data_IF_603196447748
#
_entry.id   IF_603196447748
#
_cell.length_a   1.000
_cell.length_b   1.000
_cell.length_c   1.000
_cell.angle_alpha   90.00
_cell.angle_beta   90.00
_cell.angle_gamma   90.00
#
_symmetry.space_group_name_H-M   'P 1'
#
loop_
_entity.id
_entity.type
_entity.pdbx_description
1 polymer ?
#
# COMPACT_ATOMS: atom_id res chain seq x y z
N UNK A 1 -11.30 -11.34 -10.53
CA UNK A 1 -10.63 -11.93 -9.32
C UNK A 1 -10.23 -11.17 -8.17
N UNK A 2 -9.10 -10.77 -9.08
CA UNK A 2 -7.74 -9.90 -7.92
C UNK A 2 -8.54 -8.34 -7.46
N UNK A 3 -9.72 -7.54 -7.93
CA UNK A 3 -10.05 -6.71 -7.43
C UNK A 3 -11.06 -6.99 -6.49
N UNK A 4 -11.77 -7.98 -6.51
CA UNK A 4 -12.64 -8.40 -5.28
C UNK A 4 -11.66 -9.26 -4.05
N UNK A 5 -11.01 -9.48 -3.94
CA UNK A 5 -9.35 -10.28 -3.35
C UNK A 5 -9.19 -8.75 -2.92
N UNK A 6 -8.44 -7.98 -3.86
CA UNK A 6 -7.84 -6.76 -3.16
C UNK A 6 -8.30 -6.07 -2.06
N UNK A 7 -10.05 -5.51 -2.58
CA UNK A 7 -10.18 -4.76 -1.39
C UNK A 7 -10.57 -5.41 0.31
N UNK A 8 -10.94 -7.46 -0.26
CA UNK A 8 -10.91 -8.07 0.55
C UNK A 8 -9.67 -8.08 1.58
N UNK A 9 -8.44 -8.24 1.35
CA UNK A 9 -7.39 -8.35 1.88
C UNK A 9 -6.86 -6.99 2.46
N UNK A 10 -6.60 -6.36 1.61
CA UNK A 10 -6.08 -4.64 1.82
C UNK A 10 -6.58 -3.68 2.35
N UNK A 11 -6.53 -3.26 3.88
CA UNK A 11 -7.52 -1.95 4.20
C UNK A 11 -6.83 -1.06 4.15
N UNK A 12 -5.46 -0.96 3.10
CA UNK A 12 -5.62 0.64 2.67
C UNK A 12 -5.69 0.60 0.77
N UNK A 13 -6.38 -0.59 0.50
CA UNK A 13 -6.66 -0.16 -0.96
C UNK A 13 -7.38 0.77 -1.26
N UNK A 14 -7.01 1.48 -2.43
CA UNK A 14 -7.47 2.72 -3.14
C UNK A 14 -7.11 2.92 -4.09
N UNK A 15 -8.17 3.16 -5.66
CA UNK A 15 -7.32 3.66 -6.42
C UNK A 15 -6.91 4.76 -6.89
N UNK A 16 -5.44 5.05 -7.19
CA UNK A 16 -5.22 5.97 -7.38
C UNK A 16 -5.09 6.49 -9.05
N UNK A 17 -4.54 7.89 -9.10
CA UNK A 17 -4.46 8.36 -10.50
C UNK A 17 -3.06 7.35 -10.99
N UNK A 18 -3.53 6.47 -12.08
CA UNK A 18 -1.96 6.45 -12.61
C UNK A 18 -1.69 6.90 -13.74
N UNK A 19 -0.50 7.67 -13.49
CA UNK A 19 0.21 8.48 -14.06
C UNK A 19 1.32 8.02 -15.01
N UNK A 20 1.39 8.50 -16.23
CA UNK A 20 1.74 7.55 -17.31
C UNK A 20 3.38 8.00 -16.47
N UNK A 21 4.48 7.43 -17.08
CA UNK A 21 5.59 7.00 -16.42
C UNK A 21 5.84 8.48 -17.49
N UNK A 22 7.15 9.38 -16.73
CA UNK A 22 7.85 10.72 -17.42
C UNK A 22 8.83 10.23 -18.49
N UNK A 23 8.49 11.08 -19.46
CA UNK A 23 9.04 10.81 -20.83
C UNK A 23 8.74 9.66 -21.78
N UNK A 24 7.69 8.52 -21.58
CA UNK A 24 6.95 8.17 -22.29
C UNK A 24 5.91 8.34 -23.85
N UNK A 25 6.02 8.23 -24.41
CA UNK A 25 5.49 8.42 -25.68
C UNK A 25 3.98 8.77 -25.47
N UNK A 26 3.33 7.97 -24.92
CA UNK A 26 2.07 7.70 -24.13
C UNK A 26 1.66 8.97 -23.38
N UNK A 27 2.35 9.46 -22.41
CA UNK A 27 1.90 11.04 -21.75
C UNK A 27 1.95 11.68 -22.60
N UNK A 28 3.31 11.82 -23.50
CA UNK A 28 3.34 13.29 -24.51
C UNK A 28 2.17 13.48 -25.38
N UNK A 29 2.23 12.02 -26.10
CA UNK A 29 0.45 12.59 -26.75
C UNK A 29 -0.76 12.96 -25.90
N UNK A 30 -0.64 12.13 -24.83
CA UNK A 30 -2.00 12.49 -24.18
C UNK A 30 -1.71 14.39 -23.77
N UNK A 31 -0.83 14.25 -23.45
CA UNK A 31 -0.28 15.93 -23.09
C UNK A 31 -0.82 16.84 -24.24
N UNK A 32 -0.52 17.16 -25.51
CA UNK A 32 -0.18 17.54 -26.01
C UNK A 32 -2.00 17.28 -26.78
N UNK A 33 -2.59 16.24 -26.50
CA UNK A 33 -3.92 16.11 -27.68
C UNK A 33 -4.92 17.20 -26.20
N UNK A 34 -4.41 16.91 -24.64
CA UNK A 34 -5.33 17.94 -23.77
C UNK A 34 -4.90 19.24 -24.11
N UNK A 35 -3.42 19.58 -24.80
CA UNK A 35 -3.23 20.86 -24.23
C UNK A 35 -3.70 21.55 -25.73
N UNK A 36 -3.84 21.30 -26.65
CA UNK A 36 -4.72 21.31 -28.18
C UNK A 36 -5.97 21.09 -27.66
N UNK A 37 -6.69 20.95 -26.81
CA UNK A 37 -7.66 20.51 -26.89
C UNK A 37 -8.05 22.33 -26.23
N UNK A 38 -7.29 22.54 -25.21
CA UNK A 38 -7.68 24.28 -24.25
C UNK A 38 -7.32 25.47 -25.56
N UNK A 39 -6.41 24.98 -26.17
CA UNK A 39 -5.27 26.38 -27.20
C UNK A 39 -7.06 26.10 -27.89
N UNK A 40 -7.65 25.23 -28.56
CA UNK A 40 -8.45 25.56 -29.52
C UNK A 40 -9.90 25.90 -29.23
N UNK A 41 -10.32 25.76 -28.10
CA UNK A 41 -11.37 26.08 -27.30
C UNK A 41 -10.92 27.49 -26.59
N UNK A 42 -9.63 28.18 -26.79
CA UNK A 42 -9.36 29.76 -26.75
C UNK A 42 -9.56 30.77 -27.71
N UNK A 43 -9.29 29.66 -28.74
CA UNK A 43 -9.07 30.34 -30.35
C UNK A 43 -10.89 30.85 -30.89
N UNK A 44 -11.60 29.34 -29.98
CA UNK A 44 -13.14 29.22 -30.47
C UNK A 44 -13.74 31.11 -29.61
N UNK A 45 -13.70 31.39 -29.15
CA UNK A 45 -13.75 32.01 -28.02
C UNK A 45 -13.18 33.90 -28.08
N UNK A 46 -11.78 33.51 -29.33
CA UNK A 46 -11.34 34.68 -29.79
C UNK A 46 -11.86 34.81 -31.32
N UNK A 47 -12.73 33.82 -32.03
CA UNK A 47 -13.24 34.07 -33.30
C UNK A 47 -14.43 35.14 -33.05
N UNK A 48 -14.43 35.87 -34.61
CA UNK A 48 -16.03 36.38 -34.70
C UNK A 48 -16.54 36.15 -35.55
N UNK A 49 -18.05 35.81 -35.51
CA UNK A 49 -18.50 35.57 -34.14
C UNK A 49 -17.95 34.43 -33.25
N UNK A 50 -17.80 34.22 -32.06
CA UNK A 50 -17.27 33.45 -30.77
C UNK A 50 -18.25 31.87 -31.34
N UNK A 51 -17.56 30.89 -31.37
CA UNK A 51 -17.78 29.62 -31.27
C UNK A 51 -18.04 29.15 -30.17
N UNK A 52 -19.19 27.76 -30.06
CA UNK A 52 -19.05 27.31 -28.65
C UNK A 52 -19.07 25.98 -28.61
N UNK A 53 -18.93 25.32 -29.70
CA UNK A 53 -18.84 24.03 -29.72
C UNK A 53 -18.09 22.64 -29.36
N UNK A 54 -17.37 23.46 -29.06
CA UNK A 54 -16.38 22.74 -27.58
C UNK A 54 -16.97 22.97 -26.30
N UNK A 55 -17.25 23.89 -26.15
CA UNK A 55 -17.77 24.30 -24.87
C UNK A 55 -19.04 24.05 -24.43
N UNK A 56 -19.55 23.06 -25.34
CA UNK A 56 -20.96 22.96 -25.05
C UNK A 56 -20.59 21.46 -24.91
N UNK A 57 -19.53 20.74 -25.44
CA UNK A 57 -19.03 19.18 -25.38
C UNK A 57 -18.63 19.44 -23.84
N UNK A 58 -17.51 20.13 -23.24
CA UNK A 58 -17.47 20.56 -21.99
C UNK A 58 -18.25 20.11 -21.13
N UNK A 59 -18.73 21.25 -21.50
CA UNK A 59 -20.14 21.04 -20.02
C UNK A 59 -21.56 20.25 -20.21
N UNK A 60 -21.22 19.08 -21.36
CA UNK A 60 -22.04 17.98 -21.10
C UNK A 60 -21.39 16.96 -19.97
N UNK A 61 -19.78 16.90 -20.71
CA UNK A 61 -19.28 16.21 -20.12
C UNK A 61 -19.00 16.68 -18.52
N UNK A 62 -19.13 17.68 -18.27
CA UNK A 62 -19.09 18.13 -16.66
C UNK A 62 -20.39 17.88 -15.98
N UNK A 63 -21.24 17.82 -16.77
CA UNK A 63 -22.63 17.42 -16.11
C UNK A 63 -22.39 15.88 -16.01
N UNK A 64 -22.25 15.27 -16.82
CA UNK A 64 -22.37 13.87 -16.72
C UNK A 64 -21.53 13.32 -15.50
N UNK A 65 -20.40 13.95 -15.22
CA UNK A 65 -19.09 13.69 -14.28
C UNK A 65 -19.83 14.02 -12.94
N UNK A 66 -20.30 15.38 -12.91
CA UNK A 66 -21.26 15.31 -11.65
C UNK A 66 -22.11 14.52 -11.17
N UNK A 67 -22.82 13.98 -12.20
CA UNK A 67 -24.19 13.10 -12.41
C UNK A 67 -23.37 11.64 -11.77
N UNK A 68 -22.34 11.76 -11.87
CA UNK A 68 -21.91 9.96 -11.91
C UNK A 68 -21.25 10.40 -9.89
N UNK A 69 -21.08 11.71 -9.52
CA UNK A 69 -20.78 11.54 -8.19
C UNK A 69 -21.88 11.17 -7.17
N UNK A 70 -22.88 11.38 -8.02
CA UNK A 70 -24.26 11.37 -7.15
C UNK A 70 -24.61 9.84 -6.53
N UNK A 71 -25.05 9.47 -5.67
CA UNK A 71 -25.52 8.16 -4.76
C UNK A 71 -27.05 8.29 -5.93
N UNK A 72 -27.12 7.03 -6.17
CA UNK A 72 -28.71 6.62 -6.94
C UNK A 72 -29.77 7.27 -6.35
N UNK A 73 -29.73 7.20 -4.76
CA UNK A 73 -30.79 8.06 -3.65
C UNK A 73 -30.85 9.50 -4.14
N UNK A 74 -30.37 10.18 -4.78
CA UNK A 74 -30.33 11.53 -4.33
C UNK A 74 -30.54 12.14 -5.60
N UNK A 75 -32.16 11.67 -6.03
CA UNK A 75 -32.70 11.90 -7.08
C UNK A 75 -33.43 13.51 -7.54
N UNK A 76 -33.13 14.17 -6.01
CA UNK A 76 -33.80 15.87 -6.32
C UNK A 76 -32.57 16.40 -6.34
N UNK A 77 -31.47 16.40 -6.51
CA UNK A 77 -29.85 16.50 -6.43
C UNK A 77 -29.50 16.35 -8.15
N UNK A 78 -29.71 14.90 -8.74
CA UNK A 78 -29.50 14.68 -9.64
C UNK A 78 -30.52 15.89 -10.84
N UNK A 79 -32.24 15.65 -10.61
CA UNK A 79 -32.71 16.57 -10.90
C UNK A 79 -31.92 18.03 -11.64
N UNK A 80 -32.04 18.65 -9.80
CA UNK A 80 -31.74 20.05 -10.47
C UNK A 80 -30.05 20.11 -11.02
N UNK A 81 -29.74 19.21 -11.19
CA UNK A 81 -27.90 19.40 -12.40
C UNK A 81 -28.30 19.12 -13.68
N UNK A 82 -29.60 18.40 -13.94
CA UNK A 82 -30.10 18.01 -15.33
C UNK A 82 -31.02 19.24 -15.54
N UNK A 83 -31.34 19.87 -15.18
CA UNK A 83 -32.47 20.94 -15.01
C UNK A 83 -31.76 22.17 -15.77
N UNK A 84 -30.38 22.91 -14.59
CA UNK A 84 -29.87 23.84 -14.73
C UNK A 84 -28.31 23.48 -15.74
N UNK A 85 -27.94 22.32 -15.85
CA UNK A 85 -27.51 22.27 -17.17
C UNK A 85 -27.69 21.53 -18.55
N UNK A 86 -29.00 21.88 -18.88
CA UNK A 86 -29.80 21.38 -19.54
C UNK A 86 -29.14 21.73 -21.33
N UNK A 87 -28.50 21.07 -21.85
CA UNK A 87 -27.70 21.04 -23.38
C UNK A 87 -28.62 22.09 -24.44
N UNK A 88 -29.29 21.84 -24.45
CA UNK A 88 -30.69 22.89 -25.26
C UNK A 88 -30.95 24.05 -24.63
N UNK A 89 -31.29 24.00 -23.78
CA UNK A 89 -31.27 25.34 -23.19
C UNK A 89 -30.41 26.40 -23.59
N UNK A 90 -28.86 26.00 -22.83
CA UNK A 90 -27.74 26.31 -23.82
C UNK A 90 -27.26 27.29 -24.86
N UNK A 91 -27.35 25.92 -25.78
CA UNK A 91 -27.67 26.32 -27.22
C UNK A 91 -28.49 26.77 -27.45
N UNK A 92 -29.55 27.69 -26.95
CA UNK A 92 -30.77 28.01 -26.97
C UNK A 92 -30.33 29.36 -26.84
N UNK A 93 -29.39 30.13 -25.98
CA UNK A 93 -28.74 31.24 -25.19
C UNK A 93 -27.56 31.40 -25.83
N UNK A 94 -26.92 30.39 -26.69
CA UNK A 94 -25.66 30.70 -27.57
C UNK A 94 -26.34 31.15 -28.86
N UNK A 95 -27.77 31.01 -29.18
CA UNK A 95 -28.24 31.44 -30.32
C UNK A 95 -28.87 32.75 -29.97
N UNK A 96 -29.29 32.92 -29.20
CA UNK A 96 -29.84 34.68 -28.35
C UNK A 96 -28.44 35.17 -27.96
N UNK A 97 -27.43 34.79 -27.68
CA UNK A 97 -26.19 36.12 -27.67
C UNK A 97 -25.89 36.33 -26.14
N UNK A 98 -26.92 35.51 -25.07
CA UNK A 98 -26.78 35.61 -23.55
C UNK A 98 -26.20 34.54 -22.48
N UNK A 99 -25.41 33.68 -23.37
CA UNK A 99 -24.68 32.97 -22.26
C UNK A 99 -23.98 33.53 -21.66
N UNK A 100 -23.75 33.07 -20.05
CA UNK A 100 -22.98 33.63 -19.10
C UNK A 100 -22.46 32.00 -18.60
N UNK A 101 -20.82 32.17 -19.24
CA UNK A 101 -20.40 30.54 -18.47
C UNK A 101 -19.71 31.15 -17.57
N UNK A 102 -19.58 32.49 -16.42
CA UNK A 102 -19.42 32.55 -15.16
C UNK A 102 -20.54 32.24 -14.22
N UNK A 103 -21.58 32.39 -14.62
CA UNK A 103 -22.55 31.86 -14.07
C UNK A 103 -22.88 30.59 -13.64
N UNK A 104 -22.05 29.52 -14.89
CA UNK A 104 -22.69 28.19 -15.13
C UNK A 104 -21.13 27.98 -14.05
N UNK A 105 -20.20 28.20 -13.77
CA UNK A 105 -18.66 27.82 -13.90
C UNK A 105 -18.76 28.01 -12.02
N UNK A 106 -19.98 29.47 -11.52
CA UNK A 106 -20.08 28.85 -10.17
C UNK A 106 -20.81 28.01 -9.58
N UNK A 107 -21.87 27.65 -10.39
CA UNK A 107 -22.96 26.91 -9.93
C UNK A 107 -22.09 25.93 -10.12
N UNK A 108 -21.40 25.13 -10.68
CA UNK A 108 -20.70 23.80 -10.80
C UNK A 108 -19.90 23.75 -9.52
N UNK A 109 -18.84 24.81 -9.28
CA UNK A 109 -17.96 25.19 -8.42
C UNK A 109 -18.73 25.06 -7.14
N UNK A 110 -20.02 25.53 -6.49
CA UNK A 110 -20.88 25.49 -5.64
C UNK A 110 -21.13 24.18 -5.64
N UNK A 111 -21.35 23.10 -6.86
CA UNK A 111 -21.76 21.84 -6.24
C UNK A 111 -20.34 21.14 -6.03
N UNK A 112 -19.60 21.26 -6.99
CA UNK A 112 -18.45 20.50 -6.24
C UNK A 112 -18.05 20.75 -4.65
N UNK A 113 -18.32 22.02 -4.56
CA UNK A 113 -18.13 22.23 -3.11
C UNK A 113 -18.91 21.36 -1.95
N UNK A 114 -19.78 20.97 -2.18
CA UNK A 114 -20.91 20.72 -1.21
C UNK A 114 -20.18 18.93 -1.32
N UNK A 115 -19.74 18.23 -2.65
CA UNK A 115 -19.91 16.86 -3.22
C UNK A 115 -18.21 16.63 -2.70
N UNK A 116 -17.22 17.36 -2.48
CA UNK A 116 -15.90 17.24 -2.12
C UNK A 116 -15.95 16.76 -0.64
N UNK A 117 -14.64 15.63 -1.18
CA UNK A 117 -13.76 16.21 0.47
C UNK A 117 -13.43 16.99 1.36
N UNK A 118 -12.80 17.12 2.41
CA UNK A 118 -12.35 18.59 3.10
C UNK A 118 -11.21 18.30 2.58
N UNK A 119 -9.93 17.35 2.18
CA UNK A 119 -9.26 17.70 1.46
C UNK A 119 -8.99 18.88 0.21
N UNK A 120 -9.82 18.40 -0.53
CA UNK A 120 -10.06 19.45 -1.35
C UNK A 120 -10.71 20.92 -1.63
N UNK A 121 -10.70 21.57 -0.45
CA UNK A 121 -11.87 23.14 0.30
C UNK A 121 -10.91 23.67 -0.39
N UNK A 122 -9.33 23.54 -0.59
CA UNK A 122 -7.97 24.62 -1.02
C UNK A 122 -8.62 24.78 -2.86
N UNK A 123 -8.56 23.53 -3.48
CA UNK A 123 -8.79 23.60 -4.63
C UNK A 123 -10.27 24.47 -5.05
N UNK A 124 -11.12 24.43 -4.47
CA UNK A 124 -12.22 24.80 -4.56
C UNK A 124 -11.88 26.37 -4.25
N UNK A 125 -11.44 26.63 -3.64
CA UNK A 125 -11.19 27.94 -2.99
C UNK A 125 -9.94 28.89 -4.45
N UNK A 126 -8.94 28.12 -4.68
CA UNK A 126 -8.13 28.47 -6.00
C UNK A 126 -9.35 28.78 -7.23
N UNK A 127 -10.09 27.84 -7.92
CA UNK A 127 -10.86 27.99 -8.60
C UNK A 127 -12.13 29.06 -8.76
N UNK A 128 -12.38 28.92 -7.35
CA UNK A 128 -13.44 30.45 -7.09
C UNK A 128 -12.62 31.84 -7.69
N UNK A 129 -11.60 32.06 -6.84
CA UNK A 129 -11.23 33.01 -7.28
C UNK A 129 -10.28 33.70 -8.86
N UNK A 130 -10.16 32.54 -10.11
CA UNK A 130 -9.42 32.28 -11.38
C UNK A 130 -10.82 33.16 -11.83
N UNK A 131 -10.49 34.30 -13.14
CA UNK A 131 -11.11 35.02 -13.92
C UNK A 131 -11.35 34.37 -15.30
N UNK A 132 -10.10 33.81 -15.77
CA UNK A 132 -9.87 33.34 -16.78
C UNK A 132 -10.71 32.00 -16.95
N UNK A 133 -11.58 32.55 -18.28
CA UNK A 133 -12.84 31.13 -18.46
C UNK A 133 -12.08 29.93 -18.57
N UNK A 134 -11.36 30.10 -19.55
CA UNK A 134 -10.77 28.55 -19.86
C UNK A 134 -10.03 28.20 -18.85
N UNK A 135 -9.23 29.26 -17.96
CA UNK A 135 -8.43 28.07 -17.31
C UNK A 135 -9.04 27.55 -16.02
N UNK A 136 -10.25 28.60 -15.77
CA UNK A 136 -11.25 28.11 -14.41
C UNK A 136 -11.93 26.36 -14.99
N UNK A 137 -12.24 26.52 -16.47
CA UNK A 137 -12.81 25.36 -16.83
C UNK A 137 -12.23 24.52 -17.21
N UNK A 138 -10.68 24.57 -17.07
CA UNK A 138 -9.68 23.61 -17.01
C UNK A 138 -9.56 22.96 -16.03
N UNK A 139 -9.50 24.30 -14.61
CA UNK A 139 -8.89 23.83 -13.17
C UNK A 139 -10.41 22.71 -12.62
N UNK A 140 -11.56 23.38 -13.20
CA UNK A 140 -12.78 22.50 -12.84
C UNK A 140 -12.40 20.80 -13.47
N UNK A 141 -12.03 20.51 -14.68
CA UNK A 141 -11.95 19.46 -14.84
C UNK A 141 -11.47 18.90 -14.36
N UNK A 142 -10.27 19.07 -14.60
CA UNK A 142 -9.02 18.69 -13.61
C UNK A 142 -9.59 18.34 -12.37
N UNK A 143 -9.94 18.96 -11.36
CA UNK A 143 -10.57 19.01 -9.85
C UNK A 143 -12.05 17.85 -9.97
N UNK A 144 -12.51 17.70 -11.12
CA UNK A 144 -13.34 16.84 -11.14
C UNK A 144 -13.01 15.47 -11.35
N UNK A 145 -11.85 15.10 -11.92
CA UNK A 145 -11.66 13.73 -12.05
C UNK A 145 -10.57 13.32 -11.21
N UNK A 146 -10.45 14.40 -9.91
CA UNK A 146 -9.65 13.64 -8.61
C UNK A 146 -10.79 13.64 -7.59
N UNK A 147 -12.29 14.14 -8.03
CA UNK A 147 -13.23 13.52 -7.25
C UNK A 147 -13.99 12.43 -7.45
N UNK A 148 -13.84 12.38 -9.12
CA UNK A 148 -14.39 10.60 -9.12
C UNK A 148 -13.44 9.80 -8.93
N UNK A 149 -12.40 9.74 -8.85
CA UNK A 149 -11.24 8.68 -7.69
C UNK A 149 -11.83 8.92 -6.33
N UNK A 150 -12.06 10.30 -5.80
CA UNK A 150 -12.50 10.43 -4.08
C UNK A 150 -13.91 9.18 -4.07
N UNK A 151 -14.60 9.83 -5.01
CA UNK A 151 -16.04 8.91 -4.93
C UNK A 151 -16.10 7.61 -5.15
N UNK A 152 -15.20 6.93 -5.87
CA UNK A 152 -14.52 5.50 -5.96
C UNK A 152 -14.01 4.74 -4.89
N UNK A 153 -12.84 5.28 -4.19
CA UNK A 153 -12.39 5.04 -2.92
C UNK A 153 -13.45 5.18 -1.81
N UNK A 154 -14.78 6.35 -1.62
CA UNK A 154 -14.94 5.85 -0.98
C UNK A 154 -16.17 5.04 -0.97
N UNK A 155 -16.83 4.64 -2.23
CA UNK A 155 -17.48 3.48 -2.43
C UNK A 155 -16.90 2.50 -2.21
N UNK A 156 -15.79 1.97 -2.39
CA UNK A 156 -15.32 0.62 -2.35
C UNK A 156 -15.06 0.80 -0.86
N UNK A 157 -14.93 1.62 0.22
CA UNK A 157 -14.59 1.84 1.46
C UNK A 157 -16.07 1.82 2.28
N UNK A 158 -16.90 2.10 2.02
CA UNK A 158 -18.46 1.62 2.27
C UNK A 158 -18.92 0.31 1.64
N UNK A 159 -18.60 -0.55 0.78
CA UNK A 159 -19.19 -1.65 0.17
C UNK A 159 -18.27 -2.40 1.19
N UNK A 160 -16.69 -2.28 1.33
CA UNK A 160 -15.97 -3.11 2.02
C UNK A 160 -16.37 -4.40 3.04
N UNK A 161 -17.34 -4.09 3.85
CA UNK A 161 -17.66 -5.38 4.62
C UNK A 161 -18.55 -5.84 3.83
N UNK A 162 -19.40 -5.34 2.74
CA UNK A 162 -20.13 -6.28 1.99
C UNK A 162 -18.91 -7.53 1.34
N UNK A 163 -18.11 -7.05 0.69
CA UNK A 163 -17.18 -7.41 -0.36
C UNK A 163 -16.38 -8.86 0.44
N UNK A 164 -16.04 -7.83 1.62
CA UNK A 164 -15.01 -9.23 2.18
C UNK A 164 -15.97 -10.14 2.79
N UNK A 165 -17.66 -10.24 3.28
CA UNK A 165 -18.34 -11.42 3.57
C UNK A 165 -18.67 -12.25 2.51
N UNK A 166 -18.17 -11.81 1.13
CA UNK A 166 -18.29 -12.65 0.26
C UNK A 166 -17.68 -12.75 -0.77
N UNK A 167 -16.13 -12.48 -0.10
CA UNK A 167 -15.07 -12.83 -1.59
C UNK A 167 -14.88 -14.41 -1.27
N UNK A 168 -14.67 -14.91 -0.39
CA UNK A 168 -14.20 -16.03 0.18
C UNK A 168 -15.42 -17.14 -0.65
N UNK A 169 -16.24 -16.92 -0.99
CA UNK A 169 -17.25 -17.80 -1.56
C UNK A 169 -17.22 -17.55 -3.17
N UNK A 170 -17.03 -16.14 -3.41
CA UNK A 170 -16.55 -15.75 -5.05
C UNK A 170 -15.12 -16.37 -5.05
N UNK A 171 -14.56 -16.16 -4.48
CA UNK A 171 -12.85 -17.00 -4.90
C UNK A 171 -12.82 -18.56 -4.87
N UNK A 172 -13.20 -19.41 -4.00
CA UNK A 172 -13.53 -20.34 -4.55
C UNK A 172 -14.00 -20.92 -5.38
N UNK A 173 -15.00 -20.30 -5.91
CA UNK A 173 -16.30 -20.90 -7.18
C UNK A 173 -15.67 -20.78 -8.38
N UNK A 174 -14.71 -19.25 -8.35
CA UNK A 174 -13.60 -19.20 -9.73
C UNK A 174 -12.99 -19.70 -9.45
N UNK A 175 -12.25 -20.68 -9.06
CA UNK A 175 -10.88 -20.90 -8.44
C UNK A 175 -11.39 -22.28 -9.27
N UNK A 176 -12.65 -23.27 -8.32
CA UNK A 176 -12.69 -24.33 -8.99
C UNK A 176 -13.32 -24.66 -10.45
N UNK A 177 -13.69 -22.96 -11.16
CA UNK A 177 -13.87 -23.06 -12.84
C UNK A 177 -12.28 -23.13 -13.33
N UNK A 178 -11.91 -22.39 -12.81
CA UNK A 178 -9.63 -22.79 -13.21
C UNK A 178 -9.74 -23.72 -13.66
N UNK A 179 -10.05 -24.41 -12.30
CA UNK A 179 -9.42 -26.02 -12.07
C UNK A 179 -9.94 -26.65 -13.11
N UNK A 180 -10.83 -27.14 -13.63
CA UNK A 180 -11.90 -27.02 -14.66
C UNK A 180 -11.07 -27.56 -16.00
N UNK A 181 -10.61 -26.77 -16.19
CA UNK A 181 -9.78 -26.05 -17.42
C UNK A 181 -8.28 -26.60 -17.47
N UNK A 182 -7.61 -26.19 -16.29
CA UNK A 182 -6.69 -26.93 -15.78
C UNK A 182 -6.40 -28.04 -15.71
N UNK A 183 -5.71 -29.23 -16.41
CA UNK A 183 -5.57 -30.64 -15.57
C UNK A 183 -4.69 -30.24 -14.44
N UNK A 184 -4.22 -31.12 -13.76
CA UNK A 184 -3.11 -30.36 -12.58
C UNK A 184 -3.07 -29.49 -12.10
N UNK A 185 -3.98 -28.07 -11.55
CA UNK A 185 -3.65 -26.82 -11.65
C UNK A 185 -2.97 -26.10 -10.41
N UNK A 186 -2.50 -27.65 -9.39
CA UNK A 186 -2.11 -27.58 -7.96
C UNK A 186 -0.84 -28.49 -7.72
N UNK A 187 -0.13 -28.23 -9.01
CA UNK A 187 1.36 -28.91 -9.05
C UNK A 187 1.82 -28.18 -7.67
N UNK A 188 2.40 -26.87 -8.22
CA UNK A 188 3.19 -26.44 -7.25
C UNK A 188 2.86 -26.34 -5.76
N UNK A 189 1.72 -25.68 -5.58
CA UNK A 189 0.87 -26.23 -4.05
C UNK A 189 1.21 -27.12 -3.62
N UNK A 190 1.22 -28.47 -4.41
CA UNK A 190 1.11 -30.04 -3.71
C UNK A 190 2.55 -29.94 -3.21
N UNK A 191 3.82 -29.95 -4.16
CA UNK A 191 5.23 -29.91 -3.68
C UNK A 191 5.64 -28.80 -2.37
N UNK A 192 5.06 -27.83 -2.76
CA UNK A 192 5.34 -26.59 -1.42
C UNK A 192 4.34 -27.17 -0.10
N UNK A 193 3.41 -28.07 -0.21
CA UNK A 193 3.18 -28.28 1.32
C UNK A 193 3.65 -29.60 1.86
N UNK A 194 4.17 -30.79 0.88
CA UNK A 194 4.51 -31.78 1.07
C UNK A 194 6.43 -31.43 1.65
N UNK A 195 6.76 -30.60 1.31
CA UNK A 195 8.24 -30.47 1.54
C UNK A 195 7.94 -29.56 3.19
N UNK A 196 7.24 -29.18 3.26
CA UNK A 196 7.17 -28.61 4.60
C UNK A 196 5.97 -29.34 5.48
N UNK A 197 5.99 -30.64 5.25
CA UNK A 197 5.62 -31.42 6.08
C UNK A 197 6.42 -32.26 7.14
N UNK A 198 6.72 -32.21 7.97
CA UNK A 198 7.95 -32.17 9.05
C UNK A 198 7.44 -34.28 8.67
N UNK A 199 8.31 -34.98 8.35
CA UNK A 199 8.25 -35.98 9.22
C UNK A 199 7.82 -36.51 10.79
N UNK A 200 6.59 -36.76 11.16
CA UNK A 200 6.47 -36.97 12.73
C UNK A 200 7.26 -38.26 12.95
N UNK A 201 7.89 -38.24 13.84
CA UNK A 201 8.92 -39.37 14.49
C UNK A 201 7.94 -40.29 14.78
N UNK A 202 8.08 -41.19 15.05
CA UNK A 202 7.09 -42.64 15.01
C UNK A 202 6.53 -42.82 16.56
N UNK A 203 7.56 -42.02 17.59
CA UNK A 203 7.62 -41.66 19.16
C UNK A 203 6.61 -40.74 19.10
N UNK A 204 5.87 -40.26 18.46
CA UNK A 204 4.74 -39.36 18.66
C UNK A 204 3.62 -39.37 18.12
N UNK A 205 3.04 -40.84 17.50
CA UNK A 205 2.08 -40.79 16.51
C UNK A 205 0.65 -41.50 17.56
N UNK A 206 1.16 -41.56 18.73
CA UNK A 206 -0.23 -42.30 19.84
C UNK A 206 -1.40 -41.06 19.85
N UNK A 207 -0.98 -39.82 19.62
CA UNK A 207 -1.96 -38.66 19.76
C UNK A 207 -2.15 -37.35 19.05
N UNK A 208 -1.82 -37.28 17.77
CA UNK A 208 -1.71 -35.95 17.02
C UNK A 208 -2.93 -36.03 15.76
N UNK A 209 -3.47 -35.52 15.93
CA UNK A 209 -4.98 -35.39 15.43
C UNK A 209 -4.53 -35.04 13.82
N UNK A 210 -5.73 -34.70 12.91
CA UNK A 210 -5.38 -34.88 11.27
C UNK A 210 -5.44 -33.27 11.04
N UNK A 211 -5.82 -32.69 12.18
CA UNK A 211 -6.01 -31.13 11.91
C UNK A 211 -5.17 -30.56 12.81
N UNK A 212 -4.41 -31.31 13.06
CA UNK A 212 -3.14 -30.41 14.34
C UNK A 212 -1.67 -30.79 13.02
N UNK A 213 -2.15 -31.54 12.37
CA UNK A 213 -0.80 -31.67 11.48
C UNK A 213 -1.16 -30.83 10.24
N UNK A 214 -2.35 -31.23 9.69
CA UNK A 214 -2.70 -29.46 8.68
C UNK A 214 -2.71 -28.58 9.30
N UNK A 215 -2.47 -28.06 10.26
CA UNK A 215 -2.76 -26.42 10.69
C UNK A 215 -1.04 -26.46 10.83
N UNK A 216 -0.30 -27.30 11.60
CA UNK A 216 1.20 -27.44 11.44
C UNK A 216 1.79 -27.12 10.15
N UNK A 217 1.49 -27.93 9.17
CA UNK A 217 1.86 -28.18 7.50
C UNK A 217 1.70 -26.71 7.30
N UNK A 218 0.75 -26.05 7.32
CA UNK A 218 0.05 -25.00 6.95
C UNK A 218 0.75 -23.79 7.82
N UNK A 219 1.25 -23.51 9.04
CA UNK A 219 2.05 -22.67 9.55
C UNK A 219 3.63 -22.61 9.16
N UNK A 220 3.99 -24.05 8.84
CA UNK A 220 5.02 -23.92 8.36
C UNK A 220 5.66 -23.60 6.76
N UNK A 221 4.26 -23.85 6.38
CA UNK A 221 4.58 -23.96 4.91
C UNK A 221 4.17 -22.22 3.99
N UNK A 222 3.58 -21.21 5.30
CA UNK A 222 3.14 -20.02 5.16
C UNK A 222 4.26 -19.19 5.39
N UNK A 223 5.38 -19.80 6.71
CA UNK A 223 6.42 -19.15 7.26
C UNK A 223 7.84 -19.05 6.00
N UNK A 224 7.65 -19.95 5.00
CA UNK A 224 8.44 -20.35 4.21
C UNK A 224 8.36 -19.34 3.13
N UNK A 225 7.07 -18.66 2.99
CA UNK A 225 6.75 -17.77 1.92
C UNK A 225 8.13 -16.18 2.21
N UNK A 226 8.10 -16.01 3.41
CA UNK A 226 8.46 -14.78 4.20
C UNK A 226 9.89 -15.38 3.96
N UNK A 227 10.66 -16.28 3.30
CA UNK A 227 12.44 -16.41 3.32
C UNK A 227 12.38 -17.07 1.57
N UNK A 228 11.33 -16.69 0.76
CA UNK A 228 11.56 -17.53 0.00
C UNK A 228 12.34 -17.30 -1.00
N UNK A 229 13.54 -18.39 -1.38
CA UNK A 229 14.76 -18.09 -1.87
C UNK A 229 14.57 -18.27 -3.78
N UNK A 230 13.55 -18.08 -4.42
CA UNK A 230 13.24 -18.06 -5.44
C UNK A 230 13.44 -19.92 -6.51
N UNK A 231 14.49 -20.51 -5.70
CA UNK A 231 13.85 -21.77 -6.25
C UNK A 231 13.17 -22.80 -6.40
N UNK A 232 12.12 -22.55 -6.22
CA UNK A 232 11.11 -23.00 -6.56
C UNK A 232 9.94 -22.40 -7.07
N UNK A 233 9.10 -22.41 -8.00
CA UNK A 233 7.56 -21.82 -8.35
C UNK A 233 6.56 -21.61 -7.17
N UNK A 234 6.17 -20.42 -7.54
CA UNK A 234 4.74 -19.59 -6.36
C UNK A 234 3.73 -20.98 -6.74
N UNK A 235 3.37 -20.97 -5.18
CA UNK A 235 1.69 -21.97 -5.47
C UNK A 235 0.99 -21.49 -5.57
N UNK A 236 0.35 -21.85 -6.89
CA UNK A 236 -0.60 -21.23 -7.22
C UNK A 236 -2.17 -20.75 -6.65
N UNK A 237 -2.21 -21.46 -5.08
CA UNK A 237 -3.08 -21.13 -4.14
C UNK A 237 -2.90 -19.42 -3.54
N UNK A 238 -1.08 -19.44 -4.04
CA UNK A 238 -0.39 -18.04 -3.64
C UNK A 238 -0.26 -17.15 -4.76
N UNK A 239 -0.28 -17.50 -5.95
CA UNK A 239 -0.16 -16.84 -7.10
C UNK A 239 -0.34 -15.35 -7.40
N UNK A 240 -1.81 -14.58 -6.69
CA UNK A 240 -2.58 -13.03 -6.70
C UNK A 240 -1.72 -12.68 -5.21
N UNK A 241 -1.06 -13.37 -4.50
CA UNK A 241 -0.12 -12.87 -3.45
C UNK A 241 1.19 -12.18 -3.33
N UNK A 242 1.93 -12.65 -4.67
CA UNK A 242 2.94 -12.80 -4.59
C UNK A 242 3.96 -12.14 -4.12
N UNK A 243 3.49 -10.34 -5.12
CA UNK A 243 4.14 -9.46 -4.57
C UNK A 243 4.37 -8.64 -3.41
N UNK A 244 2.49 -9.20 -2.52
CA UNK A 244 2.74 -8.82 -0.68
C UNK A 244 3.69 -9.20 0.04
N UNK A 245 3.34 -10.37 -0.25
CA UNK A 245 4.65 -11.45 0.19
C UNK A 245 6.51 -11.05 0.25
N UNK A 246 6.29 -10.67 -1.29
CA UNK A 246 7.63 -10.17 -1.63
C UNK A 246 7.91 -8.25 -0.91
N UNK A 247 7.35 -7.31 -1.03
CA UNK A 247 7.15 -6.57 0.06
C UNK A 247 6.92 -6.87 1.72
N UNK A 248 6.33 -7.87 2.01
CA UNK A 248 6.14 -8.26 3.49
C UNK A 248 8.06 -8.48 3.87
N UNK A 249 8.69 -9.59 3.07
CA UNK A 249 9.83 -9.90 2.94
C UNK A 249 10.58 -8.95 3.43
N UNK A 250 10.69 -7.47 2.33
CA UNK A 250 11.42 -6.54 2.23
C UNK A 250 11.39 -5.71 3.37
N UNK A 251 10.38 -5.64 4.01
CA UNK A 251 9.74 -4.88 5.32
C UNK A 251 10.37 -5.58 6.20
N UNK A 252 10.27 -6.69 6.30
CA UNK A 252 11.23 -7.79 7.65
C UNK A 252 12.15 -7.54 7.68
N UNK A 253 13.01 -7.37 6.67
CA UNK A 253 13.92 -7.65 6.33
C UNK A 253 14.90 -5.88 6.86
N UNK A 254 13.89 -4.89 6.35
CA UNK A 254 14.41 -3.49 6.93
C UNK A 254 14.27 -3.72 8.59
N UNK A 255 13.26 -3.84 8.91
CA UNK A 255 13.26 -4.02 11.02
C UNK A 255 14.15 -4.71 11.29
N UNK A 256 14.33 -6.24 10.64
CA UNK A 256 16.24 -7.03 11.08
C UNK A 256 17.01 -6.31 11.10
N UNK A 257 17.51 -5.46 10.23
CA UNK A 257 18.45 -4.46 9.84
C UNK A 257 18.50 -3.43 10.83
N UNK A 258 17.58 -2.16 10.81
CA UNK A 258 17.65 -1.27 11.85
C UNK A 258 17.41 -1.66 12.86
N UNK A 259 16.58 -2.95 14.01
CA UNK A 259 16.97 -3.61 14.99
C UNK A 259 18.32 -3.43 15.43
N UNK A 260 18.81 -3.79 14.24
CA UNK A 260 20.04 -4.84 14.69
C UNK A 260 21.18 -3.44 15.04
N UNK A 261 21.20 -2.17 14.23
CA UNK A 261 21.91 -1.13 14.26
C UNK A 261 21.79 -0.93 15.41
N UNK A 262 20.83 -0.90 16.16
CA UNK A 262 20.03 0.49 17.04
C UNK A 262 20.34 -0.69 18.16
N UNK A 263 20.21 -2.00 18.32
CA UNK A 263 20.76 -3.08 19.79
C UNK A 263 22.27 -2.72 19.33
N UNK A 264 23.33 -2.99 18.25
CA UNK A 264 24.90 -2.71 18.12
C UNK A 264 25.42 -1.64 18.99
N UNK A 265 24.54 -0.16 18.41
CA UNK A 265 25.01 0.95 18.74
C UNK A 265 24.66 1.60 20.13
N UNK A 266 23.43 1.12 20.79
CA UNK A 266 22.93 1.59 21.83
C UNK A 266 22.88 0.58 22.82
N UNK A 267 23.37 -0.89 23.11
CA UNK A 267 23.52 -1.36 24.17
C UNK A 267 24.71 -1.68 25.42
N UNK A 268 25.63 -0.29 24.86
CA UNK A 268 26.68 -0.62 25.41
C UNK A 268 26.02 1.44 26.25
N UNK A 269 27.27 1.18 27.20
CA UNK A 269 27.30 2.59 27.94
C UNK A 269 28.29 4.21 27.45
N UNK A 270 27.28 4.26 26.30
CA UNK A 270 27.70 5.68 25.90
C UNK A 270 27.94 7.24 26.62
N UNK A 271 27.75 6.73 27.54
CA UNK A 271 27.86 7.77 28.67
C UNK A 271 26.53 8.94 29.15
N UNK A 272 25.20 8.46 28.17
CA UNK A 272 24.00 9.00 28.45
C UNK A 272 23.36 8.75 29.72
N UNK A 273 23.07 9.40 31.01
CA UNK A 273 22.55 9.34 32.05
C UNK A 273 21.04 8.96 32.00
N UNK A 274 20.72 8.82 31.11
CA UNK A 274 19.41 7.78 30.45
C UNK A 274 19.15 8.01 28.93
N UNK A 275 19.42 7.04 27.95
CA UNK A 275 18.92 7.24 26.89
C UNK A 275 17.31 7.55 26.54
N UNK A 276 16.98 8.71 26.29
CA UNK A 276 15.31 9.14 26.12
C UNK A 276 15.01 8.14 24.93
N UNK A 277 13.43 7.72 25.48
CA UNK A 277 13.01 6.79 24.19
C UNK A 277 12.98 7.93 22.68
N UNK A 278 12.63 9.22 22.78
CA UNK A 278 13.12 9.62 21.95
C UNK A 278 14.33 9.82 21.15
N UNK A 279 15.59 10.11 21.97
CA UNK A 279 16.60 9.77 20.95
C UNK A 279 16.61 9.03 20.63
N UNK A 280 16.08 7.52 21.16
CA UNK A 280 16.30 5.92 20.43
C UNK A 280 15.70 6.22 18.61
N UNK A 281 14.37 7.35 18.98
CA UNK A 281 13.61 7.16 18.02
C UNK A 281 14.05 7.61 17.07
N UNK A 282 14.84 8.91 17.12
CA UNK A 282 15.70 10.04 16.36
C UNK A 282 16.40 9.07 15.34
N UNK A 283 17.51 8.30 16.57
CA UNK A 283 18.58 7.43 15.87
C UNK A 283 17.85 6.40 14.99
N UNK A 284 16.84 5.64 14.96
CA UNK A 284 16.03 4.60 14.34
C UNK A 284 15.14 6.01 13.00
N UNK A 285 15.14 6.96 13.03
CA UNK A 285 14.48 7.84 11.99
C UNK A 285 15.67 8.26 10.90
N UNK A 286 16.97 8.69 11.51
CA UNK A 286 17.69 8.87 10.90
C UNK A 286 18.80 8.05 10.19
N UNK A 287 18.88 6.61 10.83
CA UNK A 287 19.21 5.47 10.33
C UNK A 287 18.42 4.77 8.85
N UNK A 288 16.85 5.33 9.08
CA UNK A 288 16.12 4.62 8.34
C UNK A 288 16.73 5.35 7.13
N UNK A 289 16.52 6.60 6.77
CA UNK A 289 16.58 7.55 5.89
C UNK A 289 17.91 7.23 5.10
N UNK A 290 18.89 6.83 5.90
CA UNK A 290 20.44 6.54 5.34
C UNK A 290 20.50 5.45 4.98
N UNK A 291 19.70 4.30 5.53
CA UNK A 291 19.52 3.05 5.01
C UNK A 291 18.78 3.06 3.84
N UNK A 292 18.04 3.65 3.40
CA UNK A 292 16.99 3.46 2.48
C UNK A 292 16.45 2.27 2.03
N UNK A 293 16.36 1.92 0.84
CA UNK A 293 15.55 0.60 0.16
C UNK A 293 16.91 -0.48 0.03
N UNK A 294 17.54 -0.53 0.66
CA UNK A 294 19.50 -1.05 0.53
C UNK A 294 19.32 -2.61 1.37
N UNK A 295 19.20 -3.53 0.90
CA UNK A 295 18.53 -4.77 1.75
C UNK A 295 19.87 -6.22 1.21
N UNK A 296 20.17 -5.99 0.16
CA UNK A 296 21.25 -7.29 -0.51
C UNK A 296 22.69 -6.72 0.35
N UNK A 297 23.33 -7.92 0.23
CA UNK A 297 24.63 -7.79 0.85
C UNK A 297 25.51 -6.25 0.21
N UNK A 298 25.33 -6.66 -1.26
CA UNK A 298 26.20 -5.61 -1.63
C UNK A 298 25.65 -4.12 -1.68
N UNK A 299 24.57 -3.85 -1.17
CA UNK A 299 24.02 -2.34 -1.24
C UNK A 299 24.27 -1.76 0.25
N UNK A 300 24.43 -3.16 1.20
CA UNK A 300 25.03 -2.87 2.63
C UNK A 300 26.21 -2.48 2.87
N UNK A 301 27.04 -3.08 2.04
CA UNK A 301 28.28 -2.64 1.81
C UNK A 301 28.58 -1.22 1.71
N UNK A 302 27.90 -0.58 0.65
CA UNK A 302 27.71 0.42 0.78
C UNK A 302 27.06 1.82 1.86
N UNK A 303 25.97 0.99 2.29
CA UNK A 303 25.51 1.89 3.34
C UNK A 303 25.47 2.50 4.68
N UNK A 304 26.26 1.05 4.59
CA UNK A 304 26.27 0.97 6.37
C UNK A 304 27.19 1.41 6.61
N UNK A 305 28.44 1.87 6.06
CA UNK A 305 29.32 2.94 6.68
C UNK A 305 28.88 4.14 6.97
N UNK A 306 27.89 5.12 5.67
CA UNK A 306 27.33 6.28 6.16
C UNK A 306 26.25 6.23 7.34
N UNK A 307 25.70 5.19 7.60
CA UNK A 307 24.86 5.13 8.65
C UNK A 307 25.31 5.12 10.07
N UNK A 308 26.67 3.78 10.12
CA UNK A 308 27.69 4.28 11.09
C UNK A 308 28.60 5.52 11.56
N UNK A 309 28.66 6.14 10.44
CA UNK A 309 28.92 7.95 10.88
C UNK A 309 27.64 8.79 11.26
N UNK A 310 26.57 8.26 10.45
CA UNK A 310 24.69 9.13 11.03
C UNK A 310 24.84 8.85 12.50
N UNK A 311 25.15 7.67 12.77
CA UNK A 311 24.71 7.19 13.93
C UNK A 311 25.81 7.58 15.22
N UNK A 312 27.06 7.65 15.27
CA UNK A 312 28.15 8.29 15.70
C UNK A 312 27.46 9.89 15.86
N UNK A 313 26.97 11.12 14.90
CA UNK A 313 26.40 12.28 14.78
C UNK A 313 25.55 12.36 16.19
N UNK A 314 24.39 11.25 15.69
CA UNK A 314 23.50 11.46 16.59
C UNK A 314 23.58 11.32 18.05
N UNK A 315 24.53 9.99 18.21
CA UNK A 315 25.19 9.73 19.39
C UNK A 315 25.57 11.58 20.42
N UNK A 316 27.17 11.37 19.15
CA UNK A 316 27.87 12.83 19.69
C UNK A 316 26.57 13.73 20.13
N UNK A 317 25.99 14.20 19.12
CA UNK A 317 24.89 15.42 19.49
C UNK A 317 23.90 15.31 20.51
N UNK A 318 23.02 14.54 20.79
CA UNK A 318 22.77 14.03 22.09
C UNK A 318 23.77 14.05 23.73
N UNK A 319 25.02 13.88 23.05
CA UNK A 319 26.06 14.29 24.61
C UNK A 319 26.29 15.51 24.76
N UNK A 320 26.39 16.20 22.97
CA UNK A 320 26.27 18.05 23.44
C UNK A 320 25.21 18.36 23.89
N UNK A 321 23.87 18.18 23.61
CA UNK A 321 23.06 18.27 24.69
C UNK A 321 23.04 18.44 25.78
N UNK A 322 23.40 16.86 26.69
CA UNK A 322 23.56 16.93 27.93
C UNK A 322 24.62 17.20 28.62
N UNK A 323 25.64 18.60 27.90
CA UNK A 323 27.02 18.91 28.45
C UNK A 323 27.92 17.72 28.73
N UNK A 324 27.79 16.56 28.07
CA UNK A 324 28.80 15.41 28.34
C UNK A 324 29.86 15.51 26.85
N UNK A 325 31.05 15.23 27.26
CA UNK A 325 32.21 15.15 26.31
C UNK A 325 31.83 13.92 25.03
N UNK A 326 32.14 14.35 24.00
CA UNK A 326 31.91 13.52 22.46
C UNK A 326 32.65 11.82 23.00
N UNK A 327 31.84 11.19 22.14
CA UNK A 327 32.67 9.86 22.26
C UNK A 327 34.28 9.82 21.86
N UNK A 328 34.76 8.82 22.25
CA UNK A 328 36.46 8.49 22.00
C UNK A 328 36.12 8.09 20.74
N UNK A 329 37.62 8.35 19.79
CA UNK A 329 37.91 7.83 18.87
C UNK A 329 38.05 6.84 18.53
N UNK A 330 38.00 5.45 19.94
CA UNK A 330 37.91 4.18 19.75
C UNK A 330 36.59 3.69 19.72
N UNK A 331 35.92 4.23 20.60
CA UNK A 331 34.19 4.01 20.72
C UNK A 331 33.31 4.45 19.31
N UNK A 332 34.25 5.68 18.63
CA UNK A 332 33.65 5.77 17.27
C UNK A 332 33.68 4.89 16.09
N UNK A 333 34.99 4.32 16.15
CA UNK A 333 35.51 3.24 15.03
C UNK A 333 34.68 2.05 15.22
N UNK A 334 35.27 1.53 16.95
CA UNK A 334 34.32 0.45 17.28
C UNK A 334 32.31 0.36 16.59
N UNK A 335 32.09 1.50 16.84
CA UNK A 335 30.60 1.48 16.99
C UNK A 335 30.82 1.33 15.22
N UNK A 336 30.91 2.10 14.32
CA UNK A 336 31.54 1.24 12.83
C UNK A 336 31.19 0.26 12.46
N UNK A 337 32.31 -0.52 13.44
CA UNK A 337 32.90 -1.28 13.03
C UNK A 337 31.53 -2.63 12.88
N UNK A 338 31.11 -2.14 14.26
CA UNK A 338 29.99 -3.42 14.64
C UNK A 338 28.98 -3.09 13.62
N UNK A 339 28.59 -2.41 13.54
CA UNK A 339 27.85 -1.68 12.01
C UNK A 339 27.91 -2.52 10.65
N UNK A 340 29.05 -2.46 10.53
CA UNK A 340 29.68 -2.83 9.24
C UNK A 340 29.49 -4.45 9.42
N UNK A 341 30.40 -4.93 10.72
CA UNK A 341 29.80 -6.22 10.27
C UNK A 341 28.01 -7.29 10.75
N UNK A 342 27.01 -6.11 10.66
CA UNK A 342 25.87 -6.50 9.80
C UNK A 342 25.74 -7.05 8.96
N UNK A 343 26.68 -6.66 7.61
CA UNK A 343 26.39 -7.23 6.22
C UNK A 343 26.57 -9.01 6.21
N UNK A 344 27.62 -9.04 7.40
CA UNK A 344 27.42 -10.95 7.00
C UNK A 344 26.44 -11.41 7.04
N UNK A 345 25.95 -12.65 7.01
CA UNK A 345 24.98 -13.42 6.78
C UNK A 345 25.57 -14.20 8.11
N UNK A 346 26.63 -14.54 8.88
CA UNK A 346 26.72 -15.49 9.81
C UNK A 346 26.53 -14.47 11.24
N UNK A 347 25.96 -12.91 10.81
CA UNK A 347 26.21 -12.16 12.18
C UNK A 347 24.86 -12.43 13.28
N UNK A 348 25.83 -12.71 14.46
CA UNK A 348 24.75 -13.69 15.75
C UNK A 348 23.42 -12.82 15.31
N UNK A 349 23.58 -11.33 16.00
CA UNK A 349 22.68 -10.30 16.16
C UNK A 349 21.67 -10.32 14.95
N UNK A 350 21.95 -9.88 13.99
CA UNK A 350 21.30 -10.45 12.61
C UNK A 350 20.48 -11.61 12.72
N UNK A 351 20.98 -13.11 13.17
CA UNK A 351 19.87 -14.45 13.37
C UNK A 351 19.20 -14.03 14.69
N UNK A 352 19.56 -13.91 15.92
CA UNK A 352 18.70 -13.76 16.81
C UNK A 352 17.92 -12.83 16.21
N UNK A 353 17.45 -12.10 16.11
CA UNK A 353 16.57 -10.73 15.85
C UNK A 353 15.86 -11.23 14.88
N UNK A 354 16.39 -12.18 13.47
CA UNK A 354 15.64 -12.65 12.66
C UNK A 354 14.38 -14.30 13.25
N UNK A 355 15.23 -14.88 14.27
CA UNK A 355 14.61 -15.70 14.98
C UNK A 355 13.14 -15.36 15.60
N UNK A 356 13.47 -14.47 16.34
CA UNK A 356 12.37 -13.43 17.55
C UNK A 356 11.37 -13.02 16.53
N UNK A 357 11.59 -12.35 15.16
CA UNK A 357 10.56 -11.93 14.53
C UNK A 357 10.20 -13.27 13.72
N UNK A 358 10.59 -14.22 13.05
CA UNK A 358 10.30 -14.94 12.82
C UNK A 358 8.97 -16.37 13.47
N UNK A 359 9.48 -16.54 14.87
CA UNK A 359 8.71 -17.08 15.63
C UNK A 359 7.35 -16.16 16.26
N UNK A 360 7.65 -14.94 16.57
CA UNK A 360 6.89 -14.00 16.69
C UNK A 360 5.33 -14.10 15.65
N UNK A 361 5.87 -13.92 14.14
CA UNK A 361 5.02 -14.54 13.53
C UNK A 361 4.65 -15.58 13.03
N UNK A 362 5.16 -16.73 13.40
CA UNK A 362 4.59 -18.02 13.49
C UNK A 362 3.56 -17.66 14.33
N UNK A 363 3.78 -17.19 15.75
CA UNK A 363 2.75 -17.40 16.68
C UNK A 363 1.22 -16.12 16.50
N UNK A 364 1.79 -15.49 15.85
CA UNK A 364 0.38 -15.07 15.20
C UNK A 364 -0.07 -15.72 14.44
N UNK A 365 0.14 -16.36 13.19
CA UNK A 365 -0.48 -17.58 12.12
C UNK A 365 -0.96 -19.05 13.01
N UNK A 366 -0.25 -18.91 14.17
CA UNK A 366 -0.82 -20.15 15.08
C UNK A 366 -1.89 -20.39 15.86
N UNK A 367 -2.42 -19.06 16.23
CA UNK A 367 -3.34 -18.67 16.96
C UNK A 367 -4.69 -18.30 16.46
N UNK A 368 -5.79 -19.38 16.26
CA UNK A 368 -6.52 -19.50 15.68
C UNK A 368 -7.83 -18.09 15.99
N UNK A 369 -7.66 -17.66 17.23
CA UNK A 369 -8.25 -16.58 18.14
C UNK A 369 -6.97 -15.42 18.13
N UNK A 370 -7.89 -14.10 17.56
CA UNK A 370 -6.63 -12.59 18.03
C UNK A 370 -6.30 -12.79 19.20
N UNK A 371 -5.57 -12.93 20.11
CA UNK A 371 -5.02 -12.97 21.11
C UNK A 371 -3.64 -11.94 20.93
N UNK A 372 -3.75 -10.70 22.06
CA UNK A 372 -3.04 -10.09 22.52
C UNK A 372 -1.17 -10.82 22.44
N UNK A 373 -0.33 -10.64 21.45
CA UNK A 373 1.08 -11.35 21.21
C UNK A 373 2.01 -10.15 22.05
N UNK A 374 2.51 -10.21 23.02
CA UNK A 374 3.34 -9.56 23.35
C UNK A 374 4.85 -9.32 22.47
N UNK A 375 5.16 -8.44 21.70
CA UNK A 375 6.22 -7.95 20.73
C UNK A 375 7.70 -8.55 21.45
N UNK A 376 8.16 -9.25 20.66
CA UNK A 376 9.87 -9.41 21.05
C UNK A 376 10.33 -8.70 22.17
N UNK A 377 10.79 -9.10 23.26
CA UNK A 377 11.82 -8.65 24.01
C UNK A 377 12.77 -7.72 23.30
N UNK A 378 12.86 -6.35 23.62
CA UNK A 378 14.15 -5.64 22.70
C UNK A 378 13.77 -5.12 20.91
N UNK A 379 12.41 -5.73 20.65
CA UNK A 379 11.74 -4.67 19.56
C UNK A 379 10.70 -3.96 19.54
N UNK A 380 10.54 -3.37 21.03
CA UNK A 380 9.56 -2.06 21.43
C UNK A 380 9.80 -1.04 20.44
N UNK A 381 11.06 -0.51 20.12
CA UNK A 381 10.94 0.35 19.56
C UNK A 381 10.29 0.70 17.43
N UNK A 382 10.24 -0.81 17.37
CA UNK A 382 9.86 -1.48 16.32
C UNK A 382 8.33 -1.87 16.42
N UNK A 383 7.40 -1.66 16.98
CA UNK A 383 6.17 -1.87 17.52
C UNK A 383 5.00 -2.07 16.86
N UNK A 384 4.90 -0.54 15.96
CA UNK A 384 3.96 -0.22 14.98
C UNK A 384 4.32 -0.79 14.07
N UNK A 385 5.29 -1.26 13.31
CA UNK A 385 5.71 -1.76 12.20
C UNK A 385 5.67 -3.41 12.47
N UNK A 386 6.34 -4.15 13.58
CA UNK A 386 6.07 -5.23 13.32
C UNK A 386 4.53 -5.96 13.38
N UNK A 387 3.70 -4.86 14.63
CA UNK A 387 2.42 -5.19 14.51
C UNK A 387 1.33 -4.98 12.86
N UNK A 388 1.87 -3.79 12.10
CA UNK A 388 1.38 -3.51 10.86
C UNK A 388 1.76 -4.96 10.10
N UNK A 389 2.95 -5.53 10.20
CA UNK A 389 3.21 -6.49 8.93
C UNK A 389 2.87 -7.92 10.00
N UNK A 390 2.61 -8.18 10.67
CA UNK A 390 1.87 -9.33 11.57
C UNK A 390 0.28 -9.05 11.32
N UNK A 391 0.03 -7.96 11.29
CA UNK A 391 -1.51 -7.96 11.15
C UNK A 391 -1.93 -8.45 9.44
N UNK A 392 -0.87 -7.68 8.30
CA UNK A 392 -0.93 -8.22 7.00
C UNK A 392 -0.87 -9.37 6.56
N UNK A 393 0.44 -9.89 7.23
CA UNK A 393 0.33 -11.58 7.45
C UNK A 393 -0.62 -12.62 7.96
N UNK A 394 -1.31 -11.77 8.82
CA UNK A 394 -2.10 -12.87 9.41
C UNK A 394 -3.40 -12.25 8.45
N UNK A 395 -3.81 -11.67 8.16
CA UNK A 395 -5.21 -11.60 7.31
C UNK A 395 -4.77 -12.11 6.16
N UNK A 396 -3.49 -12.14 5.15
CA UNK A 396 -3.13 -12.81 3.79
C UNK A 396 -3.63 -14.59 4.46
N UNK A 397 -2.64 -15.05 4.89
CA UNK A 397 -2.73 -15.83 5.55
C UNK A 397 -4.70 -16.48 6.18
N UNK A 398 -5.08 -15.83 6.65
CA UNK A 398 -6.87 -16.13 6.99
C UNK A 398 -7.54 -16.25 6.26
N UNK A 399 -7.64 -15.34 5.25
CA UNK A 399 -8.00 -15.24 4.01
C UNK A 399 -8.24 -16.19 3.04
N UNK A 400 -6.29 -16.83 2.62
CA UNK A 400 -6.04 -17.79 1.75
C UNK A 400 -6.55 -19.15 2.59
N UNK A 401 -6.51 -19.20 3.60
CA UNK A 401 -6.96 -20.71 4.36
C UNK A 401 -8.71 -20.67 4.05
N UNK A 402 -9.12 -19.66 4.34
CA UNK A 402 -10.48 -19.78 4.23
C UNK A 402 -11.21 -19.94 2.91
N UNK A 403 -10.22 -19.23 1.64
CA UNK A 403 -10.80 -19.98 0.87
C UNK A 403 -9.96 -21.15 0.33
N UNK A 404 -9.09 -21.80 0.39
CA UNK A 404 -8.40 -22.63 0.13
C UNK A 404 -8.14 -24.28 1.23
N UNK A 405 -8.98 -23.75 1.74
CA UNK A 405 -8.74 -24.91 3.39
C UNK A 405 -9.02 -26.26 2.49
N UNK A 406 -10.06 -26.68 1.76
CA UNK A 406 -10.19 -27.88 1.73
C UNK A 406 -9.21 -28.44 0.30
N UNK A 407 -9.13 -27.88 -0.41
CA UNK A 407 -7.54 -28.24 -1.09
C UNK A 407 -6.68 -28.36 -0.46
N UNK A 408 -5.98 -27.48 0.72
CA UNK A 408 -5.26 -27.86 1.68
C UNK A 408 -5.07 -29.25 2.31
N UNK A 409 -6.12 -29.29 2.95
CA UNK A 409 -6.85 -30.61 3.46
C UNK A 409 -6.42 -32.11 2.76
N UNK A 410 -7.13 -31.71 1.51
CA UNK A 410 -7.18 -33.04 0.31
C UNK A 410 -5.35 -33.51 -0.04
N UNK A 411 -4.70 -32.64 -0.51
CA UNK A 411 -3.12 -32.26 -0.64
C UNK A 411 -2.50 -32.81 0.43
N UNK A 412 -2.86 -32.48 1.69
CA UNK A 412 -1.63 -32.99 2.68
C UNK A 412 -1.74 -34.41 2.91
N UNK A 413 -3.36 -34.43 2.90
CA UNK A 413 -3.36 -36.15 3.48
C UNK A 413 -3.43 -37.26 2.19
N UNK A 414 -3.05 -36.59 0.44
CA UNK A 414 -2.90 -37.99 -0.33
C UNK A 414 -1.34 -37.94 -0.09
N UNK A 415 -1.13 -39.20 0.12
CA UNK A 415 0.37 -39.46 0.81
C UNK A 415 1.47 -39.47 -0.46
N UNK A 416 2.30 -38.81 -0.16
CA UNK A 416 3.80 -38.53 -1.55
C UNK A 416 4.13 -39.07 -2.13
#
# INVERSE_FOLDING_TARGET
MALAHDIAVDDDFHLEKVDLPSGSIQKTIKDIAHQAFWDLLKEEFEEDPPKYDRALTLLEEIKEWLLSLLLPHQTRSQQEIKDKLDTKLIRQQISAGTLDLHSYSQYIISLMAKLCAPGRDDKIRELTAMKDIVTLYKGIFETLELMRIDMANFTIRMSRPHIAACSVEYERSKFEDYLKITPDGLRNTRAWLHRNRKEISASSASASSNVQIISSVLVDAFMELLCWDGRHPWPETVAMDEQRFAEMRQKLKGIQILSSIILVSLNRDIGLQQALPEFRNSVKEHAAVVLGDGRSSEELETVLPNVGAQVVEDINNALRKQGAPELSEENKKLIVAEILALRDPGNRVMEIIHSRLMDFLKQVISNEVARPTQIPMGLSLFKSEIAGLAGRFARLVSHNRAVFAQHYANLIQEEA
#
